data_IF_262309954685
#
_entry.id   IF_262309954685
#
_cell.length_a   1.000
_cell.length_b   1.000
_cell.length_c   1.000
_cell.angle_alpha   90.00
_cell.angle_beta   90.00
_cell.angle_gamma   90.00
#
_symmetry.space_group_name_H-M   'P 1'
#
loop_
_entity.id
_entity.type
_entity.pdbx_description
1 polymer ?
#
# COMPACT_ATOMS: atom_id res chain seq x y z
N UNK A 1 -4.54 -7.43 -30.39
CA UNK A 1 -4.30 -7.22 -29.45
C UNK A 1 -4.23 -6.22 -28.12
N UNK A 2 -5.08 -6.98 -27.58
CA UNK A 2 -5.76 -5.56 -26.64
C UNK A 2 -4.41 -5.78 -25.26
N UNK A 3 -4.27 -4.36 -25.55
CA UNK A 3 -2.88 -4.40 -23.87
C UNK A 3 -3.89 -4.47 -23.27
N UNK A 4 -4.02 -5.30 -21.99
CA UNK A 4 -4.61 -5.42 -20.65
C UNK A 4 -4.14 -3.85 -19.88
N UNK A 5 -5.02 -2.87 -20.23
CA UNK A 5 -4.24 -1.71 -19.02
C UNK A 5 -4.85 -1.74 -17.92
N UNK A 6 -3.58 -2.02 -17.00
CA UNK A 6 -3.98 -2.24 -15.87
C UNK A 6 -4.07 -1.52 -15.37
N UNK A 7 -5.05 -1.11 -14.81
CA UNK A 7 -5.64 0.66 -14.34
C UNK A 7 -5.09 0.66 -13.01
N UNK A 8 -4.97 -0.52 -12.39
CA UNK A 8 -4.57 -0.27 -10.72
C UNK A 8 -3.48 -1.40 -10.16
N UNK A 9 -2.45 -1.41 -10.21
CA UNK A 9 -2.06 -2.33 -9.66
C UNK A 9 -1.13 -2.20 -8.27
N UNK A 10 -1.42 -2.90 -6.89
CA UNK A 10 -0.74 -2.43 -6.10
C UNK A 10 0.05 -3.97 -5.49
N UNK A 11 1.60 -3.69 -5.84
CA UNK A 11 2.02 -5.01 -4.67
C UNK A 11 2.46 -4.71 -3.65
N UNK A 12 2.13 -5.95 -2.85
CA UNK A 12 2.39 -5.79 -1.61
C UNK A 12 3.53 -6.95 -1.08
N UNK A 13 4.77 -6.51 -0.44
CA UNK A 13 5.34 -7.75 -0.80
C UNK A 13 5.50 -7.52 1.40
N UNK A 14 5.56 -9.04 1.65
CA UNK A 14 6.27 -9.70 2.55
C UNK A 14 7.63 -10.41 2.81
N UNK A 15 7.93 -9.57 4.23
CA UNK A 15 9.10 -10.36 4.48
C UNK A 15 9.40 -10.62 6.34
N UNK A 16 9.84 -11.68 6.49
CA UNK A 16 9.81 -11.96 7.78
C UNK A 16 11.07 -11.12 7.87
N UNK A 17 11.31 -10.48 8.94
CA UNK A 17 11.91 -9.44 9.91
C UNK A 17 12.14 -9.61 11.37
N UNK A 18 12.87 -10.95 12.07
CA UNK A 18 12.95 -11.52 13.19
C UNK A 18 11.37 -12.10 13.81
N UNK A 19 10.94 -11.47 15.07
CA UNK A 19 9.90 -12.08 15.14
C UNK A 19 9.09 -10.89 14.85
N UNK A 20 8.92 -10.36 13.49
CA UNK A 20 7.75 -8.87 13.24
C UNK A 20 7.81 -9.85 11.52
N UNK A 21 6.93 -8.91 11.05
CA UNK A 21 6.59 -9.01 9.83
C UNK A 21 6.63 -7.80 9.02
N UNK A 22 7.42 -7.60 8.22
CA UNK A 22 7.62 -6.29 7.38
C UNK A 22 7.06 -6.12 6.21
N UNK A 23 5.96 -5.15 6.36
CA UNK A 23 5.11 -5.11 4.59
C UNK A 23 5.51 -4.20 4.20
N UNK A 24 5.88 -4.20 2.86
CA UNK A 24 6.05 -2.91 1.88
C UNK A 24 4.93 -2.97 1.10
N UNK A 25 4.51 -1.79 0.74
CA UNK A 25 3.40 -1.21 -0.49
C UNK A 25 4.08 -0.33 -1.48
N UNK A 26 3.49 -1.30 -2.94
CA UNK A 26 3.79 -0.28 -4.24
C UNK A 26 2.84 0.32 -4.79
N UNK A 27 2.14 1.07 -5.18
CA UNK A 27 0.95 1.21 -5.72
C UNK A 27 2.02 1.63 -7.33
N UNK A 28 1.23 1.46 -8.34
CA UNK A 28 1.94 1.75 -9.64
C UNK A 28 0.48 2.49 -10.64
N UNK A 29 0.59 3.59 -10.86
CA UNK A 29 0.09 4.77 -11.45
C UNK A 29 0.15 5.08 -13.08
N UNK A 30 -0.80 5.46 -13.72
CA UNK A 30 -0.39 5.48 -15.23
C UNK A 30 0.25 6.66 -15.66
N UNK A 31 0.41 7.42 -14.52
CA UNK A 31 1.36 9.16 -15.42
C UNK A 31 1.72 9.61 -13.91
N UNK A 32 2.53 10.51 -13.69
CA UNK A 32 3.40 11.30 -12.81
C UNK A 32 2.16 12.24 -12.24
N UNK A 33 1.44 12.80 -13.34
CA UNK A 33 0.16 13.57 -12.83
C UNK A 33 -0.66 13.09 -12.25
N UNK A 34 -1.41 11.62 -12.14
CA UNK A 34 -2.10 10.56 -11.13
C UNK A 34 -1.45 10.30 -9.80
N UNK A 35 -0.33 10.27 -10.50
CA UNK A 35 0.59 10.47 -8.67
C UNK A 35 0.51 11.34 -8.05
N UNK A 36 0.97 12.74 -8.43
CA UNK A 36 0.84 13.98 -8.12
C UNK A 36 -0.72 14.36 -7.73
N UNK A 37 -1.64 13.75 -8.27
CA UNK A 37 -2.70 14.24 -7.82
C UNK A 37 -3.36 12.81 -6.70
N UNK A 38 -3.19 11.70 -6.59
CA UNK A 38 -3.18 10.93 -5.91
C UNK A 38 -2.67 11.18 -4.42
N UNK A 39 -1.18 11.86 -4.43
CA UNK A 39 -0.39 11.78 -3.32
C UNK A 39 -0.64 13.38 -2.90
N UNK A 40 -1.42 14.47 -3.35
CA UNK A 40 -1.28 15.83 -2.67
C UNK A 40 -2.34 16.08 -2.73
N UNK A 41 -3.62 15.90 -3.34
CA UNK A 41 -4.68 15.79 -3.29
C UNK A 41 -5.34 14.97 -2.20
N UNK A 42 -5.31 13.87 -2.31
CA UNK A 42 -5.85 13.02 -1.45
C UNK A 42 -5.31 12.06 -0.91
N UNK A 43 -3.71 12.73 -0.54
CA UNK A 43 -3.25 11.85 0.81
C UNK A 43 -3.11 10.68 0.72
N UNK A 44 -2.88 10.28 -0.58
CA UNK A 44 -3.03 8.55 -0.52
C UNK A 44 -1.83 7.95 0.53
N UNK A 45 -0.58 8.48 0.63
CA UNK A 45 0.62 8.19 1.53
C UNK A 45 0.18 8.18 3.04
N UNK A 46 -0.72 8.71 3.43
CA UNK A 46 -0.85 9.26 4.64
C UNK A 46 -2.53 8.24 5.25
N UNK A 47 -3.06 7.70 4.02
CA UNK A 47 -4.25 6.90 3.87
C UNK A 47 -3.67 5.40 4.42
N UNK A 48 -2.63 5.32 3.10
CA UNK A 48 -2.00 4.17 3.25
C UNK A 48 -1.29 3.46 4.82
N UNK A 49 -0.79 4.69 4.99
CA UNK A 49 0.19 4.65 6.14
C UNK A 49 -0.99 4.40 7.39
N UNK A 50 -2.09 5.01 7.74
CA UNK A 50 -3.16 4.67 8.40
C UNK A 50 -3.88 3.52 8.68
N UNK A 51 -3.90 2.91 7.31
CA UNK A 51 -4.60 1.76 7.33
C UNK A 51 -3.61 0.65 7.47
N UNK A 52 -2.23 0.81 7.19
CA UNK A 52 -1.58 0.01 7.96
C UNK A 52 -1.03 -0.29 9.61
N UNK A 53 -1.61 0.94 9.61
CA UNK A 53 -1.14 1.19 11.22
C UNK A 53 -2.48 0.45 12.43
N UNK A 54 -3.68 0.99 11.41
CA UNK A 54 -4.52 0.06 12.21
C UNK A 54 -4.83 -1.31 11.69
N UNK A 55 -3.84 -1.74 10.93
CA UNK A 55 -3.72 -3.51 10.76
C UNK A 55 -2.98 -3.81 11.95
N UNK A 56 -1.83 -3.12 11.77
CA UNK A 56 -1.02 -3.79 13.01
C UNK A 56 -1.79 -3.69 14.63
N UNK A 57 -2.22 -2.70 15.00
CA UNK A 57 -3.15 -2.54 16.28
C UNK A 57 -4.17 -3.65 15.70
N UNK A 58 -4.78 -4.36 15.43
CA UNK A 58 -6.18 -5.13 14.75
C UNK A 58 -4.90 -6.64 15.36
N UNK A 59 -3.93 -6.90 14.41
CA UNK A 59 -3.26 -8.03 14.49
C UNK A 59 -2.29 -8.23 15.94
N UNK A 60 -2.37 -7.16 17.00
CA UNK A 60 -1.67 -6.50 18.04
C UNK A 60 -2.85 -7.35 19.32
N UNK A 61 -4.06 -7.50 18.64
CA UNK A 61 -4.97 -8.21 19.27
C UNK A 61 -5.70 -9.55 19.28
N UNK A 62 -5.08 -10.08 18.47
CA UNK A 62 -5.13 -11.53 18.20
C UNK A 62 -3.93 -12.86 18.57
N UNK A 63 -3.10 -11.73 18.59
CA UNK A 63 -1.19 -12.08 19.02
C UNK A 63 -1.17 -12.45 20.78
N UNK A 64 -1.56 -12.44 21.30
CA UNK A 64 -1.56 -12.39 22.74
C UNK A 64 0.00 -13.88 23.27
#
# INVERSE_FOLDING_TARGET
MVALSIQNLVIVHFAEQENQTKVAMKKYLNSVEERDEVVQKYGAVEGAKSTLNRLDDILRLFIK
#
